data_IF_018882627264
#
_entry.id   IF_018882627264
#
_cell.length_a   1.000
_cell.length_b   1.000
_cell.length_c   1.000
_cell.angle_alpha   90.00
_cell.angle_beta   90.00
_cell.angle_gamma   90.00
#
_symmetry.space_group_name_H-M   'P 1'
#
loop_
_entity.id
_entity.type
_entity.pdbx_description
1 polymer ?
#
# COMPACT_ATOMS: atom_id res chain seq x y z
N UNK A 1 18.94 16.17 7.23
CA UNK A 1 18.72 14.91 6.09
C UNK A 1 17.37 14.32 5.62
N UNK A 2 15.94 14.39 6.64
CA UNK A 2 14.92 14.14 6.22
C UNK A 2 14.27 14.97 5.31
N UNK A 3 14.89 16.23 4.97
CA UNK A 3 14.46 17.38 4.07
C UNK A 3 14.70 17.33 3.01
N UNK A 4 15.96 17.09 2.88
CA UNK A 4 16.69 16.95 1.76
C UNK A 4 16.27 15.12 0.70
N UNK A 5 15.59 14.18 1.92
CA UNK A 5 15.04 13.38 1.02
C UNK A 5 13.94 13.57 0.72
N UNK A 6 13.16 14.61 1.13
CA UNK A 6 11.90 14.87 0.22
C UNK A 6 11.98 15.93 -1.11
N UNK A 7 13.10 16.79 -1.05
CA UNK A 7 13.54 17.27 -2.03
C UNK A 7 14.48 16.55 -2.85
N UNK A 8 15.12 15.57 -2.77
CA UNK A 8 15.56 14.75 -3.37
C UNK A 8 13.98 13.80 -4.33
N UNK A 9 13.49 13.13 -3.82
CA UNK A 9 12.05 12.49 -4.18
C UNK A 9 11.13 12.95 -5.17
N UNK A 10 11.08 14.61 -5.21
CA UNK A 10 10.51 15.69 -6.61
C UNK A 10 11.86 15.47 -7.71
N UNK A 11 12.93 14.83 -7.48
CA UNK A 11 13.74 14.52 -8.66
C UNK A 11 13.06 13.28 -9.13
N UNK A 12 12.75 12.54 -8.43
CA UNK A 12 12.27 11.54 -8.86
C UNK A 12 11.18 11.20 -10.21
N UNK A 13 11.70 10.62 -11.31
CA UNK A 13 10.39 10.76 -12.75
C UNK A 13 9.15 10.39 -12.17
N UNK A 14 8.98 9.44 -10.69
CA UNK A 14 7.24 8.87 -10.41
C UNK A 14 7.04 10.14 -9.61
N UNK A 15 7.65 11.05 -9.34
CA UNK A 15 6.97 12.19 -8.53
C UNK A 15 6.54 13.55 -9.54
N UNK A 16 6.71 13.02 -10.51
CA UNK A 16 6.10 13.77 -11.54
C UNK A 16 4.70 14.08 -12.37
N UNK A 17 4.24 12.56 -11.83
CA UNK A 17 3.17 12.24 -12.12
C UNK A 17 2.44 12.71 -11.48
N UNK A 18 0.85 13.25 -12.05
CA UNK A 18 -0.27 13.59 -11.11
C UNK A 18 -1.11 12.94 -10.12
N UNK A 19 -1.23 13.05 -8.99
CA UNK A 19 -1.91 12.08 -8.08
C UNK A 19 -2.66 11.62 -8.30
N UNK A 20 -3.54 11.51 -9.17
CA UNK A 20 -4.73 10.44 -9.72
C UNK A 20 -4.17 9.69 -10.47
N UNK A 21 -2.91 9.43 -11.34
CA UNK A 21 -2.13 8.33 -11.90
C UNK A 21 -1.40 7.63 -10.98
N UNK A 22 -0.82 8.74 -9.76
CA UNK A 22 -0.13 7.67 -8.39
C UNK A 22 -1.14 6.99 -8.03
N UNK A 23 -2.53 7.51 -8.04
CA UNK A 23 -3.44 6.79 -7.09
C UNK A 23 -3.95 5.60 -7.96
N UNK A 24 -3.70 5.62 -9.22
CA UNK A 24 -4.11 4.50 -10.00
C UNK A 24 -3.47 3.52 -10.19
N UNK A 25 -2.03 3.76 -10.13
CA UNK A 25 -1.05 2.91 -10.07
C UNK A 25 -1.03 1.92 -8.51
N UNK A 26 -1.38 2.65 -7.72
CA UNK A 26 -1.59 2.35 -6.19
C UNK A 26 -2.50 1.23 -6.39
N UNK A 27 -3.73 1.31 -6.77
CA UNK A 27 -4.98 0.50 -6.53
C UNK A 27 -4.59 -0.69 -7.42
N UNK A 28 -4.05 -0.26 -8.73
CA UNK A 28 -3.29 -1.69 -9.53
C UNK A 28 -2.01 -2.43 -8.95
N UNK A 29 -1.58 -1.64 -8.00
CA UNK A 29 -0.83 -2.47 -7.33
C UNK A 29 -1.30 -3.25 -6.06
N UNK A 30 -2.19 -2.69 -5.44
CA UNK A 30 -3.36 -3.38 -4.86
C UNK A 30 -4.15 -4.53 -4.19
N UNK A 31 -4.60 -4.66 -6.47
CA UNK A 31 -5.16 -5.61 -6.57
C UNK A 31 -4.32 -6.43 -7.25
N UNK A 32 -2.81 -6.52 -7.72
CA UNK A 32 -2.01 -7.78 -8.03
C UNK A 32 -1.83 -8.55 -7.22
N UNK A 33 -1.76 -9.70 -6.96
CA UNK A 33 -1.95 -10.98 -6.31
C UNK A 33 -0.90 -11.39 -6.53
N UNK A 34 -0.01 -11.23 -7.30
CA UNK A 34 1.36 -11.64 -7.36
C UNK A 34 2.22 -11.49 -6.25
N UNK A 35 1.82 -11.84 -5.07
CA UNK A 35 2.26 -11.92 -3.92
C UNK A 35 3.34 -13.49 -3.63
N UNK A 36 3.08 -14.17 -4.94
CA UNK A 36 3.87 -15.22 -4.91
C UNK A 36 5.69 -15.01 -4.89
N UNK A 37 6.03 -13.76 -5.31
CA UNK A 37 7.44 -13.62 -4.98
C UNK A 37 7.95 -13.53 -3.75
N UNK A 38 6.70 -12.55 -3.14
CA UNK A 38 6.81 -11.97 -1.54
C UNK A 38 7.47 -13.01 -0.56
N UNK A 39 6.78 -14.52 -0.83
CA UNK A 39 6.71 -15.46 -0.25
C UNK A 39 7.85 -16.17 -0.31
N UNK A 40 8.30 -16.31 -1.91
CA UNK A 40 9.48 -16.63 -1.82
C UNK A 40 10.85 -16.23 -1.22
N UNK A 41 10.53 -14.40 -1.37
CA UNK A 41 11.32 -13.78 -1.14
C UNK A 41 11.79 -13.87 0.69
N UNK A 42 10.65 -13.83 1.17
CA UNK A 42 10.71 -13.80 2.89
C UNK A 42 11.20 -15.30 3.02
N UNK A 43 10.23 -16.12 2.69
CA UNK A 43 10.95 -17.66 2.71
C UNK A 43 12.58 -17.82 2.93
N UNK A 44 13.31 -17.09 1.62
CA UNK A 44 15.04 -16.78 1.47
C UNK A 44 15.67 -15.89 2.22
N UNK A 45 14.80 -14.93 2.91
CA UNK A 45 15.41 -13.74 3.76
C UNK A 45 15.14 -14.05 5.27
N UNK A 46 14.52 -14.71 5.72
CA UNK A 46 14.15 -14.77 7.10
C UNK A 46 13.80 -16.00 7.44
N UNK A 47 13.70 -17.01 6.87
CA UNK A 47 13.17 -18.73 6.89
C UNK A 47 11.81 -18.90 7.31
N UNK A 48 10.79 -18.08 6.78
CA UNK A 48 9.50 -17.65 7.63
C UNK A 48 8.35 -17.93 5.97
N UNK A 49 7.65 -18.55 5.94
CA UNK A 49 6.55 -18.42 4.85
C UNK A 49 5.91 -17.29 5.67
N UNK A 50 5.44 -16.36 5.09
CA UNK A 50 4.24 -15.31 5.81
C UNK A 50 3.15 -15.28 5.82
N UNK A 51 2.24 -14.94 6.94
CA UNK A 51 0.92 -15.73 7.36
C UNK A 51 0.23 -15.06 6.26
N UNK A 52 -1.39 -15.68 5.90
CA UNK A 52 -1.97 -15.54 4.67
C UNK A 52 -2.83 -13.86 4.94
N UNK A 53 -2.34 -13.76 5.85
CA UNK A 53 -3.03 -12.00 6.02
C UNK A 53 -1.85 -10.83 5.77
N UNK A 54 -0.52 -11.09 6.09
CA UNK A 54 0.50 -10.27 5.53
C UNK A 54 0.83 -10.04 4.34
N UNK A 55 0.51 -11.28 3.65
CA UNK A 55 0.54 -11.27 1.94
C UNK A 55 -0.28 -10.48 1.54
N UNK A 56 -2.04 -10.38 1.96
CA UNK A 56 -2.71 -9.80 1.60
C UNK A 56 -2.48 -7.58 1.32
N UNK A 57 -1.55 -7.75 2.31
CA UNK A 57 -1.59 -5.83 2.69
C UNK A 57 -0.32 -5.48 2.35
N UNK A 58 0.50 -5.99 1.78
CA UNK A 58 2.25 -5.82 1.21
C UNK A 58 1.91 -4.53 0.15
N UNK A 59 0.84 -4.41 -0.53
CA UNK A 59 0.38 -3.18 -1.04
C UNK A 59 0.73 -2.13 -0.03
N UNK A 60 0.11 -1.50 1.35
CA UNK A 60 0.25 -0.82 2.20
C UNK A 60 1.98 0.02 1.59
N UNK A 61 2.78 -0.77 1.64
CA UNK A 61 4.29 -0.73 1.54
C UNK A 61 4.64 0.77 0.50
N UNK A 62 3.57 1.21 -0.33
CA UNK A 62 3.34 1.88 -1.38
C UNK A 62 3.26 3.42 -0.37
N UNK A 63 2.51 3.02 0.65
CA UNK A 63 2.54 4.75 1.71
C UNK A 63 3.08 4.42 2.59
N UNK A 64 4.56 4.09 2.36
CA UNK A 64 5.88 4.25 3.26
C UNK A 64 7.03 4.43 2.31
N UNK A 65 7.01 4.83 1.31
CA UNK A 65 7.98 5.07 0.70
C UNK A 65 8.61 6.39 0.43
N UNK A 66 7.48 7.31 0.26
CA UNK A 66 7.47 8.87 0.71
C UNK A 66 6.54 9.61 1.41
N UNK A 67 6.77 10.51 1.70
CA UNK A 67 5.59 11.32 2.53
C UNK A 67 4.61 11.85 1.15
N UNK A 68 4.90 12.09 -0.12
CA UNK A 68 3.97 12.43 -0.89
C UNK A 68 3.29 10.95 -1.23
N UNK A 69 3.61 9.84 -1.82
CA UNK A 69 2.98 8.75 -1.65
C UNK A 69 1.99 8.54 -0.95
N UNK A 70 2.50 8.72 0.39
CA UNK A 70 1.93 8.24 1.81
C UNK A 70 0.35 9.47 1.97
N UNK A 71 0.74 11.05 1.03
CA UNK A 71 -0.47 11.49 1.29
C UNK A 71 -1.28 10.99 -0.09
N UNK A 72 -0.87 10.78 -1.43
CA UNK A 72 -1.56 10.37 -2.25
C UNK A 72 -2.48 8.88 -1.59
N UNK A 73 -1.77 7.87 -0.99
CA UNK A 73 -2.40 7.06 -0.74
C UNK A 73 -3.42 7.45 0.46
N UNK A 74 -3.23 7.73 1.28
CA UNK A 74 -4.02 8.24 2.43
C UNK A 74 -5.47 8.89 1.79
N UNK A 75 -5.08 9.79 0.61
CA UNK A 75 -6.44 10.54 0.19
C UNK A 75 -7.01 9.63 -1.10
N UNK A 76 -6.88 8.70 -1.13
CA UNK A 76 -7.42 7.71 -2.00
C UNK A 76 -8.66 6.75 -1.73
N UNK A 77 -9.50 6.80 -0.69
CA UNK A 77 -10.44 5.92 -0.32
C UNK A 77 -10.46 4.28 -0.85
N UNK A 78 -10.22 4.55 -2.49
CA UNK A 78 -10.29 3.28 -3.24
C UNK A 78 -9.57 2.42 -2.85
N UNK A 79 -8.37 2.61 -2.64
CA UNK A 79 -7.03 2.21 -2.50
C UNK A 79 -7.31 1.40 -0.69
N UNK A 80 -7.89 1.92 -0.07
CA UNK A 80 -8.26 1.16 1.20
C UNK A 80 -9.65 0.26 1.21
N UNK A 81 -10.48 0.42 0.74
CA UNK A 81 -11.62 -0.28 0.33
C UNK A 81 -11.79 -1.83 -0.13
N UNK A 82 -10.75 -2.44 -0.45
CA UNK A 82 -10.22 -3.91 -0.39
C UNK A 82 -9.70 -4.01 0.73
N UNK A 83 -10.62 -4.91 2.16
CA UNK A 83 -10.12 -5.16 3.01
C UNK A 83 -10.12 -6.78 3.11
N UNK A 84 -9.02 -7.64 3.61
CA UNK A 84 -9.02 -8.76 4.04
C UNK A 84 -9.43 -8.79 5.15
N UNK A 85 -10.41 -9.78 5.77
CA UNK A 85 -10.51 -10.08 7.34
C UNK A 85 -9.58 -11.04 7.22
N UNK A 86 -8.21 -10.52 8.28
CA UNK A 86 -7.48 -10.96 8.55
C UNK A 86 -7.28 -10.77 10.50
N UNK A 87 -7.79 -9.74 10.98
CA UNK A 87 -7.23 -9.55 12.39
C UNK A 87 -8.28 -7.88 12.57
N UNK A 88 -9.09 -7.97 14.12
CA UNK A 88 -9.63 -7.26 14.18
C UNK A 88 -8.96 -5.70 14.37
N UNK A 89 -7.96 -5.66 14.91
CA UNK A 89 -6.73 -4.36 15.05
C UNK A 89 -6.74 -4.23 14.05
N UNK A 90 -6.47 -4.80 12.42
CA UNK A 90 -6.36 -4.26 11.30
C UNK A 90 -7.57 -3.40 10.77
N UNK A 91 -8.92 -3.77 11.01
CA UNK A 91 -9.98 -3.89 10.64
C UNK A 91 -10.23 -2.36 10.97
N UNK A 92 -9.82 -1.77 12.57
CA UNK A 92 -9.94 -0.84 13.42
C UNK A 92 -9.48 0.38 13.01
N UNK A 93 -8.53 -0.22 12.02
CA UNK A 93 -7.69 1.14 11.38
C UNK A 93 -7.60 1.30 10.37
N UNK A 94 -8.24 0.44 9.33
CA UNK A 94 -8.04 0.51 7.40
C UNK A 94 -9.66 1.15 7.79
N UNK A 95 -10.85 0.36 8.11
CA UNK A 95 -12.25 0.90 8.49
C UNK A 95 -12.35 2.77 8.68
N UNK A 96 -12.01 3.45 8.91
CA UNK A 96 -11.86 4.85 9.02
C UNK A 96 -11.05 5.50 8.04
N UNK A 97 -10.39 4.71 7.18
CA UNK A 97 -9.70 5.38 6.03
C UNK A 97 -10.64 5.18 4.37
N UNK A 98 -11.64 4.15 4.13
CA UNK A 98 -12.60 3.83 3.85
C UNK A 98 -13.65 4.83 3.35
N UNK A 99 -13.65 6.08 3.78
CA UNK A 99 -14.88 7.31 3.72
C UNK A 99 -15.79 6.24 3.27
N UNK A 100 -16.27 7.12 2.51
CA UNK A 100 -17.64 6.59 1.56
C UNK A 100 -17.26 5.47 0.18
N UNK A 101 -15.95 5.02 0.10
CA UNK A 101 -15.83 3.92 -0.99
C UNK A 101 -16.72 2.18 -0.71
N UNK A 102 -16.86 2.24 -1.94
CA UNK A 102 -17.73 0.92 -1.40
C UNK A 102 -16.86 -0.38 -1.14
N UNK A 103 -17.34 -0.67 0.22
CA UNK A 103 -16.18 -1.80 0.90
C UNK A 103 -16.75 -3.41 -0.29
N UNK A 104 -15.44 -3.74 -0.47
CA UNK A 104 -15.28 -4.91 -0.88
C UNK A 104 -14.31 -5.97 0.11
N UNK A 105 -15.53 -7.34 0.50
CA UNK A 105 -14.94 -7.74 1.72
C UNK A 105 -14.46 -9.26 0.73
N UNK A 106 -13.09 -9.32 0.96
CA UNK A 106 -12.42 -10.81 0.33
C UNK A 106 -12.01 -12.14 1.57
#
# INVERSE_FOLDING_TARGET
IIDLKTRWNTFSPVSRLPTELLAKIFILRARDTTDRDLDALYRKKYGLALAGAEKRYTWIRVAQVCRHWRAVALNCPRLWNHIYVTSPKWMETLLPRTLEAPLSVE
#
